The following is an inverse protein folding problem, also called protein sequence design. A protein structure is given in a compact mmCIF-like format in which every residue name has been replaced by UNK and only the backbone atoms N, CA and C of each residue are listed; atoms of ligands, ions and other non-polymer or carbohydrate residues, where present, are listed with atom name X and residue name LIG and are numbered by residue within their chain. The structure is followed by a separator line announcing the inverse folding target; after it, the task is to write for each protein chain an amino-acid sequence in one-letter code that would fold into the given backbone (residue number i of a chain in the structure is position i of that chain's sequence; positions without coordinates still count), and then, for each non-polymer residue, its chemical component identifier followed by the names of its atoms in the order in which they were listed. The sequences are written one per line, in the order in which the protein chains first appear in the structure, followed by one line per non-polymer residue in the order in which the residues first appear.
data_IF_144132724700
#
_entry.id   IF_144132724700
#
_cell.length_a   1.000
_cell.length_b   1.000
_cell.length_c   1.000
_cell.angle_alpha   90.00
_cell.angle_beta   90.00
_cell.angle_gamma   90.00
#
_symmetry.space_group_name_H-M   'P 1'
#
loop_
_entity.id
_entity.type
_entity.pdbx_description
1 polymer ?
#
# COMPACT_ATOMS: atom_id res chain seq x y z
N UNK A 1 52.63 16.01 26.54
CA UNK A 1 51.72 16.96 26.89
C UNK A 1 50.52 16.93 25.61
N UNK A 2 50.58 16.06 24.53
CA UNK A 2 49.95 16.37 23.11
C UNK A 2 49.28 14.77 23.07
N UNK A 3 48.51 14.29 23.57
CA UNK A 3 47.81 12.90 23.26
C UNK A 3 46.32 12.48 23.91
N UNK A 4 45.63 14.49 23.74
CA UNK A 4 44.28 14.18 24.65
C UNK A 4 43.60 15.47 23.57
N UNK A 5 44.20 15.58 22.51
CA UNK A 5 43.27 16.50 21.65
C UNK A 5 42.78 15.57 20.43
N UNK A 6 43.06 14.39 19.99
CA UNK A 6 42.43 14.14 19.20
C UNK A 6 41.24 12.93 18.78
N UNK A 7 40.95 12.63 20.36
CA UNK A 7 39.60 11.82 20.34
C UNK A 7 38.20 12.80 20.87
N UNK A 8 38.66 14.01 20.34
CA UNK A 8 36.91 14.51 19.85
C UNK A 8 36.74 14.62 18.32
N UNK A 9 36.86 14.34 17.78
CA UNK A 9 36.56 14.70 16.20
C UNK A 9 35.94 13.74 15.31
N UNK A 10 35.93 12.46 16.12
CA UNK A 10 34.75 11.31 15.29
C UNK A 10 33.49 10.45 16.62
N UNK A 11 32.89 11.31 16.64
CA UNK A 11 31.15 11.05 16.92
C UNK A 11 30.63 11.21 16.43
N UNK A 12 31.02 9.84 15.23
CA UNK A 12 29.91 9.93 14.08
C UNK A 12 28.48 9.43 14.83
N UNK A 13 27.67 10.06 15.47
CA UNK A 13 25.80 9.73 15.93
C UNK A 13 25.75 9.47 14.65
N UNK A 14 25.17 8.07 14.26
CA UNK A 14 24.74 7.73 13.28
C UNK A 14 23.21 8.16 13.84
N UNK A 15 22.88 9.23 13.09
CA UNK A 15 21.56 9.54 13.19
C UNK A 15 20.52 8.55 12.85
N UNK A 16 20.00 8.09 13.67
CA UNK A 16 18.59 7.08 13.60
C UNK A 16 17.61 7.40 12.88
N UNK A 17 17.43 6.38 11.86
CA UNK A 17 16.19 6.60 10.90
C UNK A 17 14.83 7.94 11.63
N UNK A 18 14.87 7.47 12.68
CA UNK A 18 13.53 8.35 13.17
C UNK A 18 13.94 9.85 13.29
N UNK A 19 15.31 10.04 13.88
CA UNK A 19 15.93 11.45 13.56
C UNK A 19 16.07 12.08 12.33
N UNK A 20 16.22 11.23 11.47
CA UNK A 20 15.97 11.76 9.80
C UNK A 20 14.49 11.63 9.86
N UNK A 21 13.77 11.41 9.99
CA UNK A 21 11.91 11.79 9.31
C UNK A 21 11.60 12.95 10.30
N UNK A 22 12.41 12.53 11.48
CA UNK A 22 11.56 14.15 12.05
C UNK A 22 12.72 15.22 11.68
N UNK A 23 13.58 15.45 10.60
CA UNK A 23 14.71 16.41 10.27
C UNK A 23 13.75 16.73 8.98
N UNK A 24 13.24 15.90 8.45
CA UNK A 24 12.37 15.63 7.10
C UNK A 24 10.66 16.09 7.30
N UNK A 25 10.46 16.62 8.30
CA UNK A 25 9.17 16.86 8.65
C UNK A 25 7.86 15.08 8.70
N UNK A 26 8.22 14.15 8.38
CA UNK A 26 7.76 13.19 8.45
C UNK A 26 6.97 12.38 9.49
N UNK A 27 5.64 12.25 9.48
CA UNK A 27 5.02 11.60 10.86
C UNK A 27 5.36 10.25 10.13
N UNK A 28 5.13 9.58 11.09
CA UNK A 28 5.61 7.99 10.90
C UNK A 28 4.85 7.18 12.04
N UNK A 29 4.39 5.89 11.72
CA UNK A 29 3.91 5.08 12.48
C UNK A 29 4.55 3.38 12.08
N UNK A 30 5.27 2.62 12.72
CA UNK A 30 5.67 1.85 12.96
C UNK A 30 4.74 0.71 13.03
N UNK A 31 4.20 -0.12 11.79
CA UNK A 31 3.27 -0.93 11.91
C UNK A 31 3.70 -2.09 11.91
N UNK A 32 4.88 -3.06 11.72
CA UNK A 32 5.68 -4.12 12.03
C UNK A 32 6.57 -4.36 11.40
N UNK A 33 7.01 -5.60 11.53
CA UNK A 33 7.85 -6.30 10.92
C UNK A 33 7.18 -7.16 9.20
N UNK A 34 8.17 -6.59 8.29
CA UNK A 34 7.99 -7.11 6.83
C UNK A 34 8.90 -7.96 6.16
N UNK A 35 8.86 -8.96 5.11
CA UNK A 35 9.85 -9.10 3.96
C UNK A 35 9.34 -8.77 3.01
N UNK A 36 10.34 -8.25 2.58
CA UNK A 36 10.67 -7.47 0.70
C UNK A 36 11.30 -8.80 -0.04
N UNK A 37 10.14 -8.74 -0.87
CA UNK A 37 10.53 -9.94 -1.91
C UNK A 37 10.84 -8.64 -3.15
N UNK A 38 11.91 -9.16 -4.30
CA UNK A 38 12.33 -8.82 -5.21
C UNK A 38 11.46 -9.51 -6.45
N UNK A 39 10.46 -9.59 -6.56
CA UNK A 39 9.52 -10.14 -7.71
C UNK A 39 10.15 -10.50 -9.01
N UNK A 40 11.36 -9.75 -8.92
CA UNK A 40 11.80 -9.97 -10.64
C UNK A 40 13.12 -10.73 -10.38
N UNK A 41 13.58 -10.89 -9.40
CA UNK A 41 14.77 -12.08 -9.19
C UNK A 41 14.15 -12.87 -8.58
N UNK A 42 13.65 -13.48 -7.74
CA UNK A 42 13.44 -14.79 -6.83
C UNK A 42 11.70 -15.39 -7.52
N UNK A 43 10.74 -14.64 -7.94
CA UNK A 43 9.47 -15.33 -8.38
C UNK A 43 9.19 -15.97 -9.69
N UNK A 44 8.56 -16.88 -9.74
CA UNK A 44 8.48 -18.17 -11.00
C UNK A 44 7.60 -17.68 -11.37
N UNK A 45 6.38 -16.83 -12.50
CA UNK A 45 5.24 -17.15 -13.39
C UNK A 45 5.01 -18.42 -13.66
N UNK A 46 3.58 -18.51 -13.03
CA UNK A 46 3.01 -19.84 -13.94
C UNK A 46 1.40 -20.04 -13.60
N UNK A 47 0.65 -20.77 -14.45
CA UNK A 47 -0.50 -20.83 -14.52
C UNK A 47 -1.28 -22.51 -14.20
N UNK A 48 -1.74 -21.89 -13.56
CA UNK A 48 -2.51 -23.34 -12.31
C UNK A 48 -4.23 -23.57 -13.05
N UNK A 49 -4.77 -24.56 -13.22
CA UNK A 49 -5.57 -25.12 -13.68
C UNK A 49 -6.26 -25.53 -12.39
N UNK A 50 -7.25 -24.86 -11.68
CA UNK A 50 -7.97 -25.62 -11.23
C UNK A 50 -8.67 -26.68 -11.06
N UNK A 51 -8.70 -27.24 -12.58
CA UNK A 51 -9.72 -28.32 -13.02
C UNK A 51 -9.66 -29.59 -12.31
N UNK A 52 -8.19 -30.10 -12.24
CA UNK A 52 -8.01 -30.93 -12.15
C UNK A 52 -8.32 -31.35 -10.19
N UNK A 53 -8.52 -30.17 -9.21
CA UNK A 53 -9.12 -30.56 -8.65
C UNK A 53 -10.67 -30.21 -8.33
N UNK A 54 -11.51 -29.78 -9.04
CA UNK A 54 -13.25 -30.03 -9.61
C UNK A 54 -13.15 -31.35 -9.82
N UNK A 55 -12.25 -31.50 -10.60
CA UNK A 55 -12.93 -33.05 -10.98
C UNK A 55 -12.16 -33.53 -9.71
N UNK A 56 -11.85 -34.05 -9.20
CA UNK A 56 -11.48 -34.68 -7.44
C UNK A 56 -12.19 -35.03 -6.68
N UNK A 57 -13.01 -33.61 -6.40
CA UNK A 57 -13.71 -32.87 -5.96
C UNK A 57 -15.33 -33.59 -6.07
N UNK A 58 -15.47 -33.74 -7.65
CA UNK A 58 -16.31 -34.43 -8.23
C UNK A 58 -16.63 -35.60 -8.67
N UNK A 59 -15.51 -36.60 -8.30
CA UNK A 59 -15.49 -37.78 -8.78
C UNK A 59 -15.91 -38.77 -7.92
N UNK A 60 -17.25 -38.92 -7.49
CA UNK A 60 -17.69 -40.50 -6.90
C UNK A 60 -18.09 -41.40 -7.34
N UNK A 61 -17.47 -42.47 -7.45
CA UNK A 61 -17.85 -43.71 -7.93
C UNK A 61 -19.03 -44.02 -8.56
N UNK A 62 -20.19 -43.46 -8.07
CA UNK A 62 -21.56 -43.76 -8.40
C UNK A 62 -21.83 -42.16 -8.51
N UNK A 63 -21.61 -41.60 -8.69
CA UNK A 63 -22.16 -40.32 -9.55
C UNK A 63 -23.10 -39.92 -10.70
N UNK A 64 -24.11 -39.42 -11.16
CA UNK A 64 -24.20 -39.24 -12.22
C UNK A 64 -23.86 -38.03 -13.29
N UNK A 65 -23.95 -37.65 -14.10
CA UNK A 65 -23.50 -37.37 -15.45
C UNK A 65 -23.99 -35.71 -15.10
N UNK A 66 -25.32 -35.44 -14.54
CA UNK A 66 -25.70 -34.32 -14.72
C UNK A 66 -25.64 -33.66 -12.97
N UNK A 67 -25.36 -34.53 -12.19
CA UNK A 67 -24.53 -33.87 -10.95
C UNK A 67 -23.33 -33.56 -10.50
N UNK A 68 -22.26 -34.10 -11.73
CA UNK A 68 -21.06 -33.75 -11.51
C UNK A 68 -21.14 -31.98 -12.66
N UNK A 69 -21.79 -32.17 -13.79
CA UNK A 69 -22.17 -30.81 -14.13
C UNK A 69 -22.57 -29.81 -13.23
N UNK A 70 -23.66 -30.20 -12.52
CA UNK A 70 -24.02 -28.87 -11.88
C UNK A 70 -22.96 -28.58 -10.68
N UNK A 71 -22.03 -29.55 -9.87
CA UNK A 71 -21.78 -29.34 -9.27
C UNK A 71 -20.29 -28.44 -10.09
N UNK A 72 -19.82 -28.30 -10.93
CA UNK A 72 -18.50 -28.17 -11.25
C UNK A 72 -19.28 -26.82 -12.12
N UNK A 73 -20.43 -26.35 -12.20
CA UNK A 73 -21.03 -25.14 -12.91
C UNK A 73 -20.95 -24.48 -11.44
N UNK A 74 -21.02 -24.72 -10.66
CA UNK A 74 -21.18 -23.64 -8.81
C UNK A 74 -19.77 -23.54 -8.70
N UNK A 75 -19.12 -24.48 -8.73
CA UNK A 75 -17.54 -24.24 -8.20
C UNK A 75 -17.17 -23.10 -9.35
N UNK A 76 -17.42 -23.35 -10.45
CA UNK A 76 -17.03 -22.35 -11.58
C UNK A 76 -17.41 -20.98 -11.20
N UNK A 77 -18.69 -20.65 -10.47
CA UNK A 77 -19.46 -19.45 -9.86
C UNK A 77 -18.43 -18.76 -8.76
N UNK A 78 -18.70 -19.70 -8.12
CA UNK A 78 -17.63 -19.56 -6.85
C UNK A 78 -15.78 -19.05 -6.99
N UNK A 79 -15.59 -19.30 -7.97
CA UNK A 79 -13.89 -19.29 -8.83
C UNK A 79 -14.45 -17.88 -9.20
N UNK A 80 -14.94 -17.10 -9.89
CA UNK A 80 -15.51 -16.21 -10.65
C UNK A 80 -15.68 -15.15 -9.44
N UNK A 81 -16.98 -15.22 -8.67
CA UNK A 81 -16.87 -14.62 -7.01
C UNK A 81 -15.66 -14.16 -6.80
N UNK A 82 -14.82 -15.13 -6.40
CA UNK A 82 -14.13 -14.83 -5.56
C UNK A 82 -12.72 -14.32 -6.72
N UNK A 83 -12.43 -14.43 -7.52
CA UNK A 83 -11.79 -13.90 -8.42
C UNK A 83 -11.93 -12.11 -8.81
N UNK A 84 -13.17 -12.14 -8.64
CA UNK A 84 -13.75 -10.86 -8.80
C UNK A 84 -13.61 -9.21 -7.10
N UNK A 85 -14.28 -10.45 -6.19
CA UNK A 85 -13.89 -10.17 -4.98
C UNK A 85 -12.21 -9.37 -4.45
N UNK A 86 -11.17 -10.01 -5.28
CA UNK A 86 -9.64 -9.93 -5.07
C UNK A 86 -8.88 -8.85 -6.67
N UNK A 87 -10.24 -8.58 -7.39
CA UNK A 87 -9.60 -7.78 -8.67
C UNK A 87 -8.88 -8.67 -9.79
N UNK A 88 -9.10 -9.80 -9.52
CA UNK A 88 -7.86 -10.15 -10.76
C UNK A 88 -8.50 -10.58 -11.89
N UNK A 89 -10.05 -10.09 -12.78
CA UNK A 89 -10.32 -9.98 -13.63
C UNK A 89 -10.26 -9.20 -14.71
N UNK A 90 -9.71 -9.66 -15.85
CA UNK A 90 -9.96 -8.22 -16.67
C UNK A 90 -11.13 -7.41 -16.69
N UNK A 91 -10.97 -6.32 -16.89
CA UNK A 91 -12.15 -5.34 -16.90
C UNK A 91 -13.18 -6.13 -17.91
N UNK A 92 -12.94 -6.56 -18.84
CA UNK A 92 -13.93 -7.13 -19.90
C UNK A 92 -13.79 -8.80 -20.46
N UNK A 93 -14.57 -9.14 -19.10
CA UNK A 93 -15.64 -10.76 -19.58
C UNK A 93 -16.56 -10.80 -18.06
N UNK A 94 -17.69 -9.87 -18.42
CA UNK A 94 -19.00 -10.09 -17.56
C UNK A 94 -19.36 -11.00 -18.56
N UNK A 95 -19.40 -11.95 -18.89
CA UNK A 95 -20.50 -12.69 -19.44
C UNK A 95 -20.97 -13.65 -17.87
N UNK A 96 -22.02 -13.03 -17.27
CA UNK A 96 -23.12 -13.52 -16.40
C UNK A 96 -24.04 -14.55 -17.52
N UNK A 97 -23.43 -15.69 -17.78
CA UNK A 97 -23.97 -16.98 -18.30
C UNK A 97 -24.71 -17.43 -16.61
N UNK A 98 -25.92 -16.43 -16.77
CA UNK A 98 -27.06 -17.54 -16.21
C UNK A 98 -27.58 -18.54 -16.71
N UNK A 99 -26.56 -19.56 -16.11
CA UNK A 99 -27.20 -21.37 -15.89
C UNK A 99 -27.91 -21.34 -15.43
N UNK A 100 -29.20 -20.95 -16.10
CA UNK A 100 -30.74 -21.26 -15.42
C UNK A 100 -30.16 -22.94 -15.80
N UNK A 101 -29.87 -23.80 -14.80
CA UNK A 101 -29.71 -25.47 -14.94
C UNK A 101 -31.29 -25.30 -13.98
N UNK A 102 -31.81 -25.85 -15.13
CA UNK A 102 -33.47 -26.44 -14.49
C UNK A 102 -32.92 -28.15 -14.27
N UNK A 103 -31.82 -28.41 -13.48
CA UNK A 103 -31.56 -30.12 -13.38
C UNK A 103 -32.12 -30.34 -12.04
N UNK A 104 -32.90 -31.03 -11.60
CA UNK A 104 -33.14 -31.31 -10.27
C UNK A 104 -31.88 -32.25 -9.85
N UNK A 105 -31.43 -32.25 -8.68
CA UNK A 105 -30.02 -32.81 -8.40
C UNK A 105 -30.47 -34.03 -7.84
N UNK A 106 -29.96 -34.83 -8.32
CA UNK A 106 -29.96 -36.39 -8.22
C UNK A 106 -30.42 -37.04 -6.35
N UNK A 107 -30.64 -38.13 -6.48
CA UNK A 107 -30.58 -38.78 -5.10
C UNK A 107 -29.29 -38.78 -4.15
N UNK A 108 -28.35 -38.85 -5.42
CA UNK A 108 -26.37 -38.98 -5.11
C UNK A 108 -26.02 -38.12 -4.52
N UNK A 109 -26.37 -37.07 -5.12
CA UNK A 109 -26.23 -35.55 -4.69
C UNK A 109 -27.03 -35.51 -3.83
N UNK A 110 -27.12 -35.67 -2.39
CA UNK A 110 -27.91 -35.41 -1.25
C UNK A 110 -27.32 -34.05 -1.10
N UNK A 111 -28.43 -32.82 -1.00
CA UNK A 111 -28.37 -31.44 -0.93
C UNK A 111 -27.07 -31.06 -0.02
N UNK A 112 -27.09 -32.14 0.84
CA UNK A 112 -25.71 -32.10 1.49
C UNK A 112 -24.14 -32.04 0.66
N UNK A 113 -24.22 -33.26 0.20
CA UNK A 113 -22.83 -32.95 -0.10
C UNK A 113 -22.37 -31.84 -1.60
N UNK A 114 -23.59 -32.00 -2.11
CA UNK A 114 -23.29 -30.77 -3.71
C UNK A 114 -22.84 -29.34 -2.43
N UNK A 115 -23.78 -29.01 -1.22
CA UNK A 115 -23.32 -27.96 -0.47
C UNK A 115 -21.97 -28.15 0.28
N UNK A 116 -21.72 -29.58 1.17
CA UNK A 116 -20.39 -29.09 1.66
C UNK A 116 -19.35 -29.04 0.33
N UNK A 117 -19.56 -29.55 -0.96
CA UNK A 117 -18.24 -29.70 -1.82
C UNK A 117 -18.24 -28.26 -2.35
N UNK A 118 -18.84 -27.89 -2.39
CA UNK A 118 -19.20 -26.14 -2.80
C UNK A 118 -18.59 -25.33 -1.83
N UNK A 119 -19.15 -25.63 -0.53
CA UNK A 119 -18.35 -24.88 0.56
C UNK A 119 -16.82 -25.39 0.96
N UNK A 120 -16.23 -26.67 0.60
CA UNK A 120 -15.35 -26.72 0.88
C UNK A 120 -14.57 -25.88 -0.28
N UNK A 121 -14.77 -26.23 -1.63
CA UNK A 121 -13.97 -25.52 -2.46
C UNK A 121 -13.75 -24.07 -2.43
N UNK A 122 -14.73 -23.14 -1.63
CA UNK A 122 -14.72 -22.08 -1.56
C UNK A 122 -13.90 -21.23 -0.14
N UNK A 123 -13.85 -22.01 0.58
CA UNK A 123 -12.88 -22.48 1.74
C UNK A 123 -11.46 -22.39 1.79
N UNK A 124 -10.85 -23.67 0.82
CA UNK A 124 -9.85 -23.50 0.29
C UNK A 124 -9.31 -22.58 -0.62
N UNK A 125 -10.05 -22.15 -2.06
CA UNK A 125 -10.17 -20.76 -2.44
C UNK A 125 -9.45 -20.01 -1.90
N UNK A 126 -10.69 -19.63 -0.53
CA UNK A 126 -10.37 -18.18 0.22
C UNK A 126 -9.09 -18.28 0.53
N UNK A 127 -8.63 -19.47 1.44
CA UNK A 127 -7.69 -19.68 2.16
C UNK A 127 -5.92 -19.56 1.33
N UNK A 128 -6.46 -20.21 -0.02
CA UNK A 128 -5.18 -19.88 -1.00
C UNK A 128 -5.01 -18.23 -1.38
N UNK A 129 -5.84 -17.57 -1.40
CA UNK A 129 -6.23 -16.21 -1.77
C UNK A 129 -5.42 -15.32 -0.80
N UNK A 130 -6.42 -15.66 0.43
CA UNK A 130 -5.61 -14.52 1.79
C UNK A 130 -4.59 -14.96 2.22
N UNK A 131 -4.09 -16.55 2.74
CA UNK A 131 -3.14 -16.45 3.07
C UNK A 131 -1.56 -16.74 2.12
N UNK A 132 -2.02 -16.76 0.70
CA UNK A 132 -0.85 -16.74 -0.30
C UNK A 132 0.06 -18.24 -0.21
N UNK A 133 -0.29 -19.20 0.52
CA UNK A 133 -0.26 -20.56 1.02
C UNK A 133 -0.59 -21.36 0.18
N UNK A 134 -0.18 -22.52 -0.50
CA UNK A 134 -0.68 -23.69 -0.82
C UNK A 134 -1.11 -24.85 -0.16
N UNK A 135 -1.96 -24.73 0.54
CA UNK A 135 -2.70 -25.76 0.98
C UNK A 135 -2.46 -26.98 0.22
N UNK A 136 -2.38 -27.88 1.15
CA UNK A 136 -2.64 -29.81 0.98
C UNK A 136 -3.81 -30.05 -0.38
N UNK A 137 -5.08 -29.48 -0.40
CA UNK A 137 -5.88 -30.09 -0.97
C UNK A 137 -5.85 -29.79 -2.67
N UNK A 138 -4.67 -28.23 -2.76
CA UNK A 138 -4.21 -27.46 -3.91
C UNK A 138 -2.82 -28.76 -4.73
N UNK A 139 -2.32 -29.33 -4.00
CA UNK A 139 -1.12 -29.90 -3.95
C UNK A 139 -1.09 -30.52 -5.39
N UNK A 140 -1.83 -31.54 -5.56
CA UNK A 140 -2.29 -32.18 -6.73
C UNK A 140 -2.40 -31.32 -8.33
N UNK A 141 -2.79 -29.88 -8.01
CA UNK A 141 -3.37 -29.39 -9.30
C UNK A 141 -2.41 -28.31 -9.44
N UNK A 142 -1.06 -28.28 -8.56
CA UNK A 142 -0.21 -27.10 -8.70
C UNK A 142 1.05 -28.18 -8.60
N UNK A 143 1.21 -29.84 -8.52
CA UNK A 143 2.04 -30.67 -9.23
C UNK A 143 2.64 -30.82 -10.37
N UNK A 144 1.02 -30.69 -11.21
CA UNK A 144 1.15 -31.01 -12.26
C UNK A 144 1.08 -29.92 -13.11
N UNK A 145 1.70 -28.72 -12.34
CA UNK A 145 2.20 -27.41 -13.14
C UNK A 145 3.38 -27.25 -12.90
N UNK A 146 3.82 -26.97 -11.46
CA UNK A 146 5.11 -26.62 -10.91
C UNK A 146 6.49 -27.53 -11.20
N UNK A 147 5.87 -29.21 -11.36
CA UNK A 147 6.86 -30.26 -11.26
C UNK A 147 7.61 -30.50 -12.73
N UNK A 148 7.60 -29.83 -13.59
CA UNK A 148 8.20 -29.74 -14.76
C UNK A 148 9.61 -29.94 -14.35
N UNK A 149 9.98 -28.95 -13.81
CA UNK A 149 11.44 -27.70 -13.60
C UNK A 149 11.94 -28.64 -11.90
N UNK A 150 11.56 -29.39 -11.46
CA UNK A 150 12.33 -30.14 -10.44
C UNK A 150 12.07 -29.49 -9.16
N UNK A 151 11.07 -28.41 -8.82
CA UNK A 151 10.56 -28.41 -7.80
C UNK A 151 9.87 -28.53 -7.21
N UNK A 152 9.99 -29.50 -6.10
CA UNK A 152 9.49 -30.38 -5.38
C UNK A 152 7.61 -29.83 -4.02
N UNK A 153 7.43 -30.72 -3.50
CA UNK A 153 6.27 -30.57 -2.85
C UNK A 153 6.97 -29.68 -1.52
N UNK A 154 8.25 -29.69 -1.55
CA UNK A 154 8.54 -28.74 -0.20
C UNK A 154 8.76 -27.55 -0.59
N UNK A 155 9.11 -27.24 -1.79
CA UNK A 155 8.84 -25.61 -2.34
C UNK A 155 7.60 -25.10 -2.42
N UNK A 156 6.84 -26.08 -2.63
CA UNK A 156 5.39 -25.53 -2.63
C UNK A 156 4.70 -25.10 -0.94
N UNK A 157 5.12 -26.05 -0.12
CA UNK A 157 4.69 -25.63 1.15
C UNK A 157 5.75 -24.89 1.95
N UNK A 158 7.10 -24.01 1.21
CA UNK A 158 7.56 -22.88 1.04
C UNK A 158 7.77 -21.98 0.61
N UNK A 159 6.58 -21.97 -0.53
CA UNK A 159 6.46 -20.28 -1.44
C UNK A 159 5.08 -19.88 -1.31
N UNK A 160 5.83 -18.89 -1.63
CA UNK A 160 4.05 -17.86 -1.67
C UNK A 160 3.55 -17.82 -3.06
N UNK A 161 2.58 -18.03 -2.67
CA UNK A 161 1.51 -18.00 -4.07
C UNK A 161 0.94 -16.37 -4.33
N UNK A 162 1.46 -15.80 -5.07
CA UNK A 162 0.77 -14.50 -5.43
C UNK A 162 -0.14 -14.32 -6.57
N UNK A 163 -1.10 -14.78 -6.27
CA UNK A 163 -2.29 -14.31 -7.69
C UNK A 163 -1.91 -12.81 -8.53
N UNK A 164 -2.05 -13.36 -9.69
CA UNK A 164 -2.07 -12.31 -10.73
C UNK A 164 -3.29 -12.18 -11.68
N UNK A 165 -3.96 -12.96 -11.96
CA UNK A 165 -5.08 -13.16 -13.16
C UNK A 165 -5.84 -14.46 -12.84
N UNK A 166 -7.06 -14.03 -12.79
CA UNK A 166 -7.62 -14.98 -13.55
C UNK A 166 -8.23 -15.60 -14.53
N UNK A 167 -8.21 -16.19 -15.24
CA UNK A 167 -8.87 -17.10 -16.58
C UNK A 167 -9.92 -17.71 -16.28
N UNK A 168 -11.48 -17.12 -16.14
CA UNK A 168 -12.44 -17.62 -15.69
C UNK A 168 -13.42 -18.62 -16.65
N UNK A 169 -12.58 -18.70 -18.00
CA UNK A 169 -13.23 -20.09 -18.91
C UNK A 169 -12.66 -21.10 -18.73
N UNK A 170 -11.13 -20.81 -18.27
CA UNK A 170 -10.14 -22.02 -17.97
C UNK A 170 -10.35 -22.53 -16.84
N UNK A 171 -10.65 -21.63 -15.75
CA UNK A 171 -10.60 -21.79 -14.39
C UNK A 171 -9.15 -21.91 -14.26
N UNK A 172 -8.41 -20.89 -14.41
CA UNK A 172 -6.62 -20.99 -14.33
C UNK A 172 -6.75 -19.90 -13.37
N UNK A 173 -5.04 -20.35 -12.82
CA UNK A 173 -4.86 -18.94 -12.30
C UNK A 173 -3.85 -19.09 -12.53
N UNK A 174 -3.34 -17.42 -13.48
CA UNK A 174 -2.00 -17.14 -13.43
C UNK A 174 -1.61 -16.25 -11.98
N UNK A 175 -0.33 -16.94 -11.32
CA UNK A 175 0.19 -16.88 -10.54
C UNK A 175 1.47 -16.32 -10.39
N UNK A 176 2.27 -15.87 -9.46
CA UNK A 176 3.87 -15.70 -9.38
C UNK A 176 4.32 -16.78 -7.79
N UNK A 177 5.33 -17.30 -8.07
CA UNK A 177 5.64 -18.16 -6.50
C UNK A 177 6.92 -17.56 -6.44
N UNK A 178 7.04 -17.10 -5.03
CA UNK A 178 8.04 -16.69 -4.64
C UNK A 178 8.46 -17.17 -3.59
N UNK A 179 10.33 -18.23 -3.75
CA UNK A 179 10.48 -18.41 -2.33
C UNK A 179 10.80 -17.76 -1.40
N UNK A 180 10.05 -17.73 -0.03
CA UNK A 180 10.35 -16.93 0.82
C UNK A 180 12.15 -17.38 1.78
N UNK A 181 12.52 -18.64 1.65
CA UNK A 181 13.49 -18.84 1.90
C UNK A 181 14.84 -18.66 1.69
N UNK A 182 14.65 -18.08 0.59
CA UNK A 182 15.95 -17.48 -0.38
C UNK A 182 16.64 -16.11 0.73
N UNK A 183 17.98 -16.38 0.46
CA UNK A 183 18.52 -15.35 1.33
C UNK A 183 18.96 -14.10 0.81
N UNK A 184 18.04 -13.76 -0.55
CA UNK A 184 17.79 -12.67 -0.93
C UNK A 184 16.51 -11.60 -0.38
N UNK A 185 15.29 -12.31 0.43
CA UNK A 185 14.71 -11.74 1.17
C UNK A 185 14.64 -11.15 1.95
N UNK A 186 14.60 -9.62 1.84
CA UNK A 186 14.91 -8.39 3.27
C UNK A 186 13.97 -8.57 3.96
N UNK A 187 14.17 -9.24 5.57
CA UNK A 187 13.76 -8.54 6.22
C UNK A 187 14.03 -7.40 7.10
N UNK A 188 12.24 -7.10 7.28
CA UNK A 188 12.72 -4.92 7.17
C UNK A 188 11.72 -5.12 8.37
N UNK A 189 11.87 -3.41 8.80
CA UNK A 189 10.43 -3.26 9.59
C UNK A 189 9.59 -2.17 8.30
N UNK A 190 8.23 -2.34 8.32
CA UNK A 190 7.00 -1.87 7.64
C UNK A 190 6.72 0.08 8.77
N UNK A 191 6.93 1.06 7.82
CA UNK A 191 6.36 1.91 8.58
C UNK A 191 5.42 2.76 7.08
N UNK A 192 4.19 3.39 8.29
CA UNK A 192 3.21 3.99 7.48
C UNK A 192 3.96 5.60 7.59
N UNK A 193 4.11 6.50 7.28
CA UNK A 193 4.51 7.39 6.84
C UNK A 193 3.99 8.41 5.83
N UNK A 194 3.72 9.97 6.56
CA UNK A 194 3.35 10.91 5.42
C UNK A 194 4.05 12.65 5.89
N UNK A 195 3.82 13.08 4.92
CA UNK A 195 4.41 14.91 5.46
C UNK A 195 3.95 15.86 5.86
N UNK A 196 4.35 16.64 6.85
CA UNK A 196 3.43 17.59 7.54
C UNK A 196 3.05 18.70 6.88
N UNK A 197 4.15 19.25 5.99
CA UNK A 197 3.71 20.25 4.93
C UNK A 197 3.65 21.90 5.83
N UNK A 198 3.31 22.52 5.90
CA UNK A 198 3.16 24.05 6.19
C UNK A 198 2.28 25.05 5.39
N UNK A 199 1.59 25.65 6.96
CA UNK A 199 0.55 26.67 6.74
C UNK A 199 1.57 27.90 6.24
N UNK A 200 1.60 28.64 4.96
CA UNK A 200 2.25 29.95 4.52
C UNK A 200 0.81 31.52 4.83
N UNK A 201 1.06 31.97 5.61
CA UNK A 201 -0.14 32.54 6.54
C UNK A 201 -0.19 33.52 5.76
N UNK A 202 0.83 34.36 4.89
CA UNK A 202 1.31 35.90 4.20
C UNK A 202 0.60 35.46 3.01
N UNK A 203 0.84 34.02 1.98
CA UNK A 203 0.40 33.81 0.95
C UNK A 203 -0.74 33.22 1.05
N UNK A 204 -1.61 32.65 2.37
CA UNK A 204 -2.80 31.97 2.25
C UNK A 204 -2.49 30.76 1.38
N UNK A 205 -1.50 29.99 1.59
CA UNK A 205 -1.35 28.39 1.19
C UNK A 205 -1.20 27.42 1.97
N UNK A 206 -1.09 26.37 1.68
CA UNK A 206 -0.64 24.89 2.56
C UNK A 206 0.01 24.16 1.78
N UNK A 207 1.09 24.20 1.69
CA UNK A 207 2.45 23.64 1.14
C UNK A 207 2.62 22.30 1.68
N UNK A 208 2.67 21.49 0.82
CA UNK A 208 2.99 19.91 1.11
C UNK A 208 4.38 18.91 0.13
N UNK A 209 5.29 18.39 0.80
CA UNK A 209 5.84 17.08 -0.21
C UNK A 209 4.91 16.02 -0.64
N UNK A 210 4.88 15.37 -1.63
CA UNK A 210 4.34 14.06 -1.91
C UNK A 210 5.47 13.13 -1.80
N UNK A 211 4.92 12.45 -0.68
CA UNK A 211 6.05 11.28 0.16
C UNK A 211 5.27 9.71 0.03
N UNK A 212 5.95 9.00 -0.19
CA UNK A 212 5.25 7.46 -0.40
C UNK A 212 4.82 7.33 0.94
N UNK A 213 3.45 6.88 1.08
CA UNK A 213 2.40 6.20 2.31
C UNK A 213 3.12 5.56 3.07
N UNK A 214 3.98 4.58 2.37
CA UNK A 214 4.61 3.51 3.20
C UNK A 214 5.68 3.08 2.68
N UNK A 215 6.76 2.46 3.75
CA UNK A 215 8.48 2.30 3.28
C UNK A 215 8.80 1.12 3.91
N UNK A 216 9.29 0.56 3.83
CA UNK A 216 10.55 -0.66 4.54
C UNK A 216 11.75 0.35 4.77
N UNK A 217 11.79 -0.10 6.01
CA UNK A 217 13.02 0.23 6.67
C UNK A 217 14.12 -0.80 7.11
N UNK A 218 15.62 -1.44 6.26
CA UNK A 218 16.92 -2.22 6.94
C UNK A 218 18.08 -1.57 6.73
N UNK A 219 18.19 -0.97 8.41
CA UNK A 219 19.12 -0.16 8.51
C UNK A 219 19.34 1.22 8.19
N UNK A 220 20.20 1.69 7.11
CA UNK A 220 19.85 2.86 6.36
C UNK A 220 19.07 2.97 5.32
N UNK A 221 18.49 1.77 4.82
CA UNK A 221 18.10 1.64 3.43
C UNK A 221 16.85 1.49 3.43
N UNK A 222 16.05 2.58 2.88
CA UNK A 222 14.18 2.90 2.90
C UNK A 222 14.00 2.44 1.25
N UNK A 223 13.03 1.61 1.57
CA UNK A 223 12.16 0.77 0.29
C UNK A 223 10.97 1.10 0.44
N UNK A 224 10.11 2.60 -0.65
CA UNK A 224 8.74 2.66 -1.08
C UNK A 224 8.17 1.72 -1.38
N UNK A 225 7.24 1.21 -0.74
CA UNK A 225 5.74 0.37 -0.97
C UNK A 225 4.82 0.80 -1.37
N UNK A 226 3.95 -0.13 -1.55
CA UNK A 226 2.42 0.15 -2.36
C UNK A 226 2.13 -1.11 -0.71
N UNK A 227 1.18 -0.69 0.69
CA UNK A 227 0.68 -1.47 1.23
C UNK A 227 -0.21 -2.55 0.57
N UNK A 228 -1.29 -1.99 -0.45
CA UNK A 228 -2.02 -3.02 -0.92
C UNK A 228 -1.48 -4.39 -1.83
N UNK A 229 -0.38 -4.01 -1.86
CA UNK A 229 0.86 -5.11 -2.61
C UNK A 229 1.85 -5.75 -1.42
N UNK A 230 1.25 -5.87 0.12
CA UNK A 230 1.65 -6.45 1.39
C UNK A 230 0.50 -7.22 2.12
N UNK A 231 1.04 -7.98 1.94
CA UNK A 231 -0.10 -9.65 2.55
C UNK A 231 0.52 -9.36 4.02
N UNK A 232 -0.71 -9.39 5.35
CA UNK A 232 -0.69 -10.16 6.33
C UNK A 232 -0.68 -11.36 6.98
N UNK A 233 0.71 -12.18 7.23
CA UNK A 233 1.29 -13.12 6.92
C UNK A 233 0.73 -13.54 8.67
N UNK A 234 -0.10 -14.86 9.52
CA UNK A 234 -0.22 -15.64 10.45
C UNK A 234 -0.31 -14.15 11.54
N UNK A 235 -1.12 -12.96 10.79
CA UNK A 235 -1.51 -11.86 12.13
C UNK A 235 -0.52 -10.82 12.85
N UNK A 236 1.14 -10.97 12.35
CA UNK A 236 2.21 -10.31 13.03
C UNK A 236 3.05 -9.69 12.39
N UNK A 237 3.15 -10.41 10.69
CA UNK A 237 4.03 -10.12 9.81
C UNK A 237 3.59 -10.02 8.35
N UNK A 238 4.07 -8.81 7.79
CA UNK A 238 3.77 -8.81 6.11
C UNK A 238 4.81 -9.08 4.96
N UNK A 239 4.16 -9.78 4.34
CA UNK A 239 4.66 -9.81 3.10
C UNK A 239 5.04 -8.75 2.15
N UNK A 240 5.69 -7.96 1.80
CA UNK A 240 5.47 -6.80 0.60
C UNK A 240 6.30 -6.95 -0.70
N UNK A 241 5.82 -7.05 -1.97
CA UNK A 241 6.29 -6.46 -2.73
C UNK A 241 7.42 -5.54 -3.41
N UNK A 242 8.43 -5.63 -3.96
CA UNK A 242 8.63 -4.39 -4.32
C UNK A 242 7.84 -3.68 -5.18
N UNK A 243 7.64 -2.46 -4.53
CA UNK A 243 7.25 -0.93 -5.70
C UNK A 243 8.20 -0.81 -6.70
N UNK A 244 7.54 -0.57 -8.07
CA UNK A 244 8.29 0.68 -8.90
C UNK A 244 8.95 1.68 -8.15
N UNK A 245 10.62 1.76 -8.07
CA UNK A 245 11.46 2.74 -7.71
C UNK A 245 10.24 4.34 -7.45
N UNK A 246 9.97 4.85 -6.81
CA UNK A 246 9.53 6.78 -6.37
C UNK A 246 11.19 7.43 -6.54
N UNK A 247 10.99 8.03 -7.30
CA UNK A 247 11.98 9.36 -7.44
C UNK A 247 12.16 9.57 -5.77
N UNK A 248 11.38 10.21 -5.19
CA UNK A 248 11.39 10.76 -3.91
C UNK A 248 12.50 10.17 -2.74
N UNK A 249 12.98 10.60 -2.24
CA UNK A 249 14.45 10.39 -1.77
C UNK A 249 14.03 10.78 -0.45
N UNK A 250 13.00 9.93 0.49
CA UNK A 250 12.21 10.42 1.68
C UNK A 250 13.33 10.85 2.89
N UNK A 251 14.79 10.67 2.91
CA UNK A 251 15.75 10.55 3.48
C UNK A 251 15.80 12.50 3.75
N UNK A 252 16.03 12.82 2.39
CA UNK A 252 16.60 14.36 2.35
C UNK A 252 15.48 15.01 1.36
N UNK A 253 14.06 14.33 1.40
CA UNK A 253 12.52 15.11 0.50
C UNK A 253 13.23 15.39 -1.13
N UNK A 254 14.67 14.78 -1.43
CA UNK A 254 14.99 15.09 -2.81
C UNK A 254 14.46 14.18 -4.48
N UNK A 255 13.48 15.25 -4.81
CA UNK A 255 12.76 14.37 -6.09
C UNK A 255 11.47 14.29 -5.80
N UNK A 256 11.25 14.66 -4.54
CA UNK A 256 9.33 14.57 -4.33
C UNK A 256 9.04 15.57 -4.54
N UNK A 257 7.54 15.44 -5.73
CA UNK A 257 7.01 17.00 -5.55
C UNK A 257 6.03 17.37 -4.25
N UNK A 258 6.29 18.73 -4.82
CA UNK A 258 5.68 19.74 -3.68
C UNK A 258 4.69 20.38 -4.35
N UNK A 259 3.10 20.36 -3.50
CA UNK A 259 2.55 21.05 -4.20
C UNK A 259 1.55 21.86 -3.22
N UNK A 260 1.04 23.08 -3.70
CA UNK A 260 0.43 23.95 -2.75
C UNK A 260 -1.06 23.97 -3.16
N UNK A 261 -2.23 24.25 -2.13
CA UNK A 261 -3.45 24.23 -1.75
C UNK A 261 -3.87 25.72 -1.57
N UNK A 262 -4.52 26.94 -1.88
CA UNK A 262 -5.38 27.54 -1.31
C UNK A 262 -5.83 27.46 -0.60
N UNK A 263 -5.61 28.74 1.17
CA UNK A 263 -6.43 28.39 2.20
C UNK A 263 -6.64 29.73 2.36
N UNK A 264 -7.75 30.38 1.65
CA UNK A 264 -8.37 31.90 1.92
C UNK A 264 -9.50 31.45 2.00
N UNK A 265 -10.16 30.33 2.29
CA UNK A 265 -11.90 29.83 2.67
C UNK A 265 -11.35 28.70 3.92
N UNK A 266 -12.55 28.71 4.45
CA UNK A 266 -12.57 27.21 4.91
C UNK A 266 -11.94 26.08 4.25
N UNK A 267 -10.92 25.96 5.06
CA UNK A 267 -9.62 25.32 4.34
C UNK A 267 -9.13 23.87 5.43
N UNK A 268 -9.34 22.79 5.14
CA UNK A 268 -9.14 21.67 5.80
C UNK A 268 -8.75 20.47 4.82
N UNK A 269 -7.86 20.01 5.15
CA UNK A 269 -6.80 19.05 4.93
C UNK A 269 -6.07 17.64 5.66
N UNK A 270 -6.60 16.28 5.52
CA UNK A 270 -6.09 15.53 5.95
C UNK A 270 -5.15 14.64 5.36
N UNK A 271 -3.94 13.94 6.06
CA UNK A 271 -3.55 12.87 5.81
C UNK A 271 -3.50 11.74 6.78
N UNK A 272 -4.00 10.38 6.31
CA UNK A 272 -3.64 9.50 7.10
C UNK A 272 -2.05 8.92 7.54
N UNK A 273 -1.40 8.10 8.04
CA UNK A 273 -0.38 7.46 8.28
C UNK A 273 -0.89 6.69 9.52
N UNK A 274 -1.09 5.13 8.89
CA UNK A 274 -1.13 4.08 10.19
C UNK A 274 -2.78 4.51 10.67
N UNK A 275 -2.33 4.56 12.05
CA UNK A 275 -3.32 4.69 12.73
C UNK A 275 -3.73 6.21 13.26
N UNK A 276 -2.39 7.02 13.05
CA UNK A 276 -2.56 8.76 13.12
C UNK A 276 -2.59 9.40 11.68
N UNK A 277 -3.26 10.60 11.89
CA UNK A 277 -3.49 11.43 11.05
C UNK A 277 -2.73 13.08 10.71
N UNK A 278 -2.34 13.49 10.13
CA UNK A 278 -2.18 14.77 9.60
C UNK A 278 -3.09 15.50 9.28
N UNK A 279 -3.48 16.75 10.57
CA UNK A 279 -4.30 17.66 9.82
C UNK A 279 -3.98 18.59 9.83
N UNK A 280 -4.25 19.46 8.69
CA UNK A 280 -4.13 20.96 8.18
C UNK A 280 -5.22 21.75 8.01
N UNK A 281 -5.52 22.89 8.99
CA UNK A 281 -6.54 23.73 9.16
C UNK A 281 -6.66 25.02 9.32
N UNK A 282 -7.16 26.30 8.65
CA UNK A 282 -7.40 27.51 9.35
C UNK A 282 -8.70 27.49 10.39
N UNK A 283 -9.52 26.36 11.05
CA UNK A 283 -10.30 27.06 11.27
C UNK A 283 -9.95 26.43 13.05
N UNK A 284 -10.77 26.85 13.51
CA UNK A 284 -10.45 26.80 14.88
C UNK A 284 -10.56 25.09 15.80
N UNK A 285 -12.24 24.68 14.89
CA UNK A 285 -12.50 22.87 15.38
C UNK A 285 -12.86 22.40 13.91
N UNK A 286 -12.34 21.03 13.89
CA UNK A 286 -12.92 20.41 12.31
C UNK A 286 -13.49 19.06 12.89
N UNK A 287 -14.28 18.62 12.45
CA UNK A 287 -14.68 17.15 12.76
C UNK A 287 -14.05 16.26 11.87
N UNK A 288 -13.38 14.98 12.78
CA UNK A 288 -12.62 14.06 12.66
C UNK A 288 -13.23 12.63 13.04
N UNK A 289 -14.08 11.76 12.13
CA UNK A 289 -14.82 10.70 11.96
C UNK A 289 -15.98 10.88 12.95
N UNK A 290 -16.47 11.82 13.05
CA UNK A 290 -17.79 12.30 13.70
C UNK A 290 -17.68 12.94 15.20
N UNK A 291 -16.49 13.19 15.65
CA UNK A 291 -16.01 14.03 16.59
C UNK A 291 -15.56 15.25 16.30
N UNK A 292 -16.30 16.31 17.24
CA UNK A 292 -15.59 17.47 16.85
C UNK A 292 -13.98 17.72 17.96
N UNK A 293 -12.66 17.88 16.95
CA UNK A 293 -11.68 18.25 17.43
C UNK A 293 -11.44 19.48 17.68
N UNK A 294 -10.70 20.50 18.74
CA UNK A 294 -9.87 21.49 18.85
C UNK A 294 -8.70 21.39 18.07
N UNK A 295 -8.73 22.81 17.23
CA UNK A 295 -7.43 22.73 16.77
C UNK A 295 -6.12 23.14 17.37
N UNK A 296 -5.49 22.22 17.76
CA UNK A 296 -3.96 22.69 18.46
C UNK A 296 -3.27 23.68 18.38
N UNK A 297 -2.88 23.37 16.47
CA UNK A 297 -2.18 24.69 15.86
C UNK A 297 -2.40 24.20 14.15
N UNK A 298 -2.33 25.68 13.17
CA UNK A 298 -2.42 25.16 11.83
C UNK A 298 -2.09 23.76 11.07
N UNK A 299 -1.21 23.18 11.70
CA UNK A 299 -0.93 21.81 11.16
C UNK A 299 -0.80 21.32 12.48
N UNK A 300 -1.44 20.18 12.71
CA UNK A 300 -1.24 19.17 13.94
C UNK A 300 -1.48 17.41 13.69
N UNK A 301 -1.12 16.99 14.55
CA UNK A 301 -1.35 14.84 14.48
C UNK A 301 -2.51 14.58 15.08
N UNK A 302 -3.78 13.88 14.54
CA UNK A 302 -4.74 13.64 15.30
C UNK A 302 -4.05 11.90 15.53
N UNK A 303 -3.90 11.07 16.77
CA UNK A 303 -3.81 9.51 17.03
C UNK A 303 -4.57 8.74 17.60
N UNK A 304 -5.42 7.66 17.01
CA UNK A 304 -6.40 7.21 17.62
C UNK A 304 -5.58 5.77 18.22
N UNK A 305 -5.78 5.46 19.59
CA UNK A 305 -5.22 4.09 19.99
C UNK A 305 -6.48 3.48 20.26
N UNK A 306 -6.49 2.21 20.39
CA UNK A 306 -7.63 1.54 20.94
C UNK A 306 -6.88 0.34 22.67
N UNK A 307 -7.09 -0.06 23.37
CA UNK A 307 -6.77 -1.13 24.08
C UNK A 307 -7.69 -1.18 25.01
N UNK A 308 -7.36 -3.12 25.13
CA UNK A 308 -8.08 -3.94 26.31
C UNK A 308 -8.18 -3.17 27.73
N UNK A 309 -8.92 -3.08 28.12
CA UNK A 309 -9.03 -3.58 29.94
C UNK A 309 -10.19 -4.52 30.37
N UNK A 310 -10.09 -4.61 31.34
CA UNK A 310 -10.78 -5.90 31.96
C UNK A 310 -12.32 -4.41 32.64
N UNK A 311 -13.06 -5.26 32.51
CA UNK A 311 -14.71 -4.43 32.96
C UNK A 311 -14.27 -4.64 34.51
N UNK A 312 -15.23 -4.35 35.30
CA UNK A 312 -15.73 -5.11 37.10
C UNK A 312 -16.14 -6.76 36.75
N UNK A 313 -16.49 -7.21 35.78
CA UNK A 313 -16.78 -8.56 35.98
C UNK A 313 -15.78 -9.70 35.33
N UNK A 314 -14.55 -9.04 34.86
CA UNK A 314 -13.49 -9.46 34.14
C UNK A 314 -13.71 -9.79 32.72
N UNK A 315 -14.62 -9.34 32.08
CA UNK A 315 -15.00 -9.34 30.75
C UNK A 315 -14.03 -8.17 29.65
N UNK A 316 -13.34 -8.58 28.48
CA UNK A 316 -12.77 -7.74 27.99
C UNK A 316 -13.95 -6.43 27.11
N UNK A 317 -13.44 -5.25 27.82
CA UNK A 317 -13.38 -4.07 27.30
C UNK A 317 -12.53 -3.32 26.30
N UNK A 318 -13.29 -2.88 24.92
CA UNK A 318 -11.92 -2.25 24.09
C UNK A 318 -12.33 -0.53 24.53
N UNK A 319 -11.34 -0.31 25.04
CA UNK A 319 -10.99 1.44 25.46
C UNK A 319 -10.70 2.51 23.67
N UNK A 320 -11.14 3.22 23.59
CA UNK A 320 -10.33 4.07 22.42
C UNK A 320 -9.97 5.43 23.14
N UNK A 321 -8.70 6.02 23.31
CA UNK A 321 -7.82 7.25 23.30
C UNK A 321 -7.50 7.70 22.05
N UNK A 322 -7.78 9.02 22.11
CA UNK A 322 -7.50 9.90 21.52
C UNK A 322 -6.15 10.77 21.96
N UNK A 323 -5.40 11.13 21.06
CA UNK A 323 -4.46 12.41 21.08
C UNK A 323 -4.09 13.70 19.89
N UNK A 324 -4.04 14.52 20.46
CA UNK A 324 -3.45 15.32 19.55
C UNK A 324 -2.21 16.50 20.29
N UNK A 325 -1.75 16.69 18.93
CA UNK A 325 -0.05 17.29 19.45
C UNK A 325 0.15 18.04 17.93
N UNK A 326 1.00 19.37 18.49
CA UNK A 326 1.37 20.41 16.68
C UNK A 326 2.23 19.57 15.77
N UNK A 327 2.43 19.23 15.03
CA UNK A 327 3.08 18.77 14.31
C UNK A 327 3.87 19.93 13.16
N UNK A 328 5.13 19.18 13.85
CA UNK A 328 6.42 20.03 14.16
C UNK A 328 7.31 19.95 12.54
N UNK A 329 7.57 20.65 11.95
CA UNK A 329 8.65 20.71 10.31
C UNK A 329 9.78 21.64 11.30
N UNK A 330 11.04 20.64 11.15
CA UNK A 330 12.52 21.33 11.73
C UNK A 330 13.16 22.24 10.99
N UNK A 331 12.64 22.62 9.44
CA UNK A 331 13.35 23.49 9.19
C UNK A 331 11.99 23.98 8.19
N UNK A 332 11.17 25.38 8.04
CA UNK A 332 10.81 25.87 7.30
C UNK A 332 10.97 26.54 5.49
N UNK A 333 9.58 26.23 4.73
CA UNK A 333 9.72 25.60 3.15
C UNK A 333 10.37 27.45 3.39
N UNK A 334 10.94 27.48 1.76
CA UNK A 334 10.55 28.87 1.45
C UNK A 334 9.62 29.18 0.91
N UNK A 335 9.29 30.97 0.49
CA UNK A 335 8.48 31.64 0.50
C UNK A 335 8.09 31.24 -1.12
N UNK A 336 6.53 31.03 -1.30
CA UNK A 336 6.23 31.51 -2.74
C UNK A 336 6.45 32.76 -3.27
N UNK A 337 7.00 32.91 -4.40
CA UNK A 337 7.26 33.54 -5.42
C UNK A 337 5.88 34.40 -5.75
N UNK A 338 5.57 35.41 -6.04
CA UNK A 338 4.41 36.43 -6.16
C UNK A 338 3.61 35.96 -7.52
N UNK A 339 4.44 34.96 -8.68
CA UNK A 339 3.40 34.57 -9.20
C UNK A 339 3.16 33.48 -9.28
N UNK A 340 3.68 32.73 -8.00
CA UNK A 340 3.10 31.11 -7.16
C UNK A 340 2.15 31.55 -6.71
N UNK A 341 1.76 32.92 -5.63
CA UNK A 341 1.14 32.78 -4.48
C UNK A 341 -0.34 33.48 -5.54
N UNK A 342 -0.40 33.95 -6.87
CA UNK A 342 -1.28 34.44 -7.07
C UNK A 342 -2.20 32.95 -7.95
N UNK A 343 -0.93 31.78 -8.61
CA UNK A 343 -1.45 30.91 -9.19
C UNK A 343 -2.34 30.58 -8.11
N UNK A 344 -2.15 29.79 -7.04
CA UNK A 344 -2.00 28.88 -5.55
C UNK A 344 -3.35 29.73 -5.38
N UNK A 345 -3.39 30.98 -5.08
CA UNK A 345 -4.47 31.63 -4.94
C UNK A 345 -6.10 31.48 -6.18
N UNK A 346 -6.14 31.62 -7.16
CA UNK A 346 -6.86 30.97 -8.42
C UNK A 346 -7.23 29.58 -8.72
N UNK A 347 -6.15 29.03 -8.09
CA UNK A 347 -6.18 27.68 -8.01
C UNK A 347 -7.57 27.08 -7.68
N UNK A 348 -8.22 25.73 -8.35
CA UNK A 348 -9.53 24.59 -8.13
C UNK A 348 -9.20 23.46 -7.25
N UNK A 349 -7.69 23.30 -7.74
CA UNK A 349 -7.08 21.98 -7.39
C UNK A 349 -5.67 22.44 -7.38
N UNK A 350 -4.67 21.47 -6.38
CA UNK A 350 -3.40 21.84 -5.95
C UNK A 350 -2.34 21.93 -6.87
N UNK A 351 -1.40 23.11 -7.01
CA UNK A 351 -0.44 23.74 -7.90
C UNK A 351 1.05 22.46 -7.42
N UNK A 352 1.79 22.73 -8.97
CA UNK A 352 2.71 21.62 -8.37
C UNK A 352 3.89 22.85 -8.35
N UNK A 353 4.80 22.84 -7.02
CA UNK A 353 5.87 23.50 -7.21
C UNK A 353 6.79 23.23 -7.21
N UNK A 354 8.16 24.09 -7.57
CA UNK A 354 9.33 23.76 -7.74
C UNK A 354 10.23 24.90 -7.31
N UNK A 355 11.28 24.25 -6.41
CA UNK A 355 12.15 25.12 -5.97
C UNK A 355 13.00 25.89 -6.94
N UNK A 356 13.28 27.27 -7.05
CA UNK A 356 14.35 28.23 -7.59
C UNK A 356 14.73 28.85 -6.79
N UNK A 357 16.19 29.38 -6.92
CA UNK A 357 17.12 30.30 -6.71
C UNK A 357 17.39 31.31 -7.12
N UNK A 358 16.59 32.63 -6.37
CA UNK A 358 17.08 34.30 -7.27
C UNK A 358 17.94 34.77 -6.30
N UNK A 359 18.83 35.41 -7.25
CA UNK A 359 19.73 36.17 -6.27
C UNK A 359 20.66 35.44 -5.18
N UNK A 360 20.85 34.01 -5.03
CA UNK A 360 20.96 33.46 -3.65
C UNK A 360 19.79 33.02 -2.65
N UNK A 361 18.46 33.29 -2.95
CA UNK A 361 17.42 33.03 -1.92
C UNK A 361 16.46 32.05 -2.27
N UNK A 362 16.06 31.06 -1.82
CA UNK A 362 15.29 30.14 -2.64
C UNK A 362 14.15 30.29 -2.24
N UNK A 363 13.27 29.95 -3.19
CA UNK A 363 11.70 30.61 -3.15
C UNK A 363 11.01 29.17 -4.09
N UNK A 364 10.13 29.32 -4.05
CA UNK A 364 8.95 28.22 -4.81
C UNK A 364 8.07 28.63 -5.50
N UNK A 365 8.07 28.55 -6.91
CA UNK A 365 7.27 29.11 -8.07
C UNK A 365 6.83 27.87 -9.01
N UNK A 366 5.72 28.39 -9.72
CA UNK A 366 4.66 27.24 -9.98
C UNK A 366 5.19 26.80 -11.67
N UNK A 367 6.16 27.17 -11.84
CA UNK A 367 7.10 27.06 -13.19
C UNK A 367 8.20 26.56 -12.65
N UNK A 368 8.94 25.47 -13.50
CA UNK A 368 10.30 24.83 -13.00
C UNK A 368 11.02 26.33 -13.90
N UNK A 369 12.18 26.18 -13.19
CA UNK A 369 13.35 27.20 -13.65
C UNK A 369 13.81 27.11 -14.64
N UNK A 370 13.77 28.11 -15.64
CA UNK A 370 14.64 28.04 -16.88
C UNK A 370 16.10 27.93 -16.57
N UNK A 371 16.54 27.13 -16.98
CA UNK A 371 17.66 26.58 -17.04
C UNK A 371 18.82 27.01 -17.40
N UNK A 372 18.83 28.50 -17.86
CA UNK A 372 19.78 29.33 -18.40
C UNK A 372 18.98 30.47 -18.10
N UNK A 373 19.88 32.04 -17.79
CA UNK A 373 20.10 33.17 -17.96
C UNK A 373 19.58 33.76 -19.75
N UNK A 374 20.15 32.74 -20.67
CA UNK A 374 20.22 32.56 -22.00
C UNK A 374 18.23 32.87 -21.85
N UNK A 375 17.51 32.05 -21.26
CA UNK A 375 16.18 31.93 -21.67
C UNK A 375 15.27 33.15 -21.36
N UNK A 376 16.33 34.06 -20.39
CA UNK A 376 15.21 35.34 -20.17
C UNK A 376 15.27 36.11 -21.11
N UNK A 377 16.71 36.28 -21.48
CA UNK A 377 17.53 36.92 -22.88
C UNK A 377 16.72 36.78 -24.04
N UNK A 378 16.24 35.73 -24.28
CA UNK A 378 15.42 35.19 -25.64
C UNK A 378 14.10 35.33 -25.14
N UNK A 379 13.48 35.57 -24.12
CA UNK A 379 11.97 35.55 -24.05
C UNK A 379 11.85 37.34 -24.50
N UNK A 380 12.77 38.23 -23.58
CA UNK A 380 12.80 39.44 -23.40
C UNK A 380 12.98 39.94 -25.02
N UNK A 381 13.61 39.34 -25.88
CA UNK A 381 13.82 40.02 -27.46
C UNK A 381 12.45 39.27 -27.93
N UNK A 382 12.09 38.27 -27.67
CA UNK A 382 10.65 38.05 -28.56
C UNK A 382 9.71 38.42 -28.13
N UNK A 383 9.22 38.90 -27.41
CA UNK A 383 8.22 40.33 -26.39
C UNK A 383 8.62 41.81 -27.36
N UNK A 384 9.32 42.10 -28.15
CA UNK A 384 9.82 42.99 -28.91
C UNK A 384 9.27 43.15 -30.65
N UNK A 385 9.23 42.24 -31.17
CA UNK A 385 8.45 41.48 -32.51
C UNK A 385 7.23 42.22 -32.92
#
# INVERSE_FOLDING_TARGET
MSLLLFIALLSTTSSTIINIFEESGLQYEKIGKAKLIDASRVCLSHNVSLTPYVDALAMGEEAEEADMVMLKAHMRRVFEDTCHEFNLTDEFTSSQSDINLKVKPSKYLNDYGLKFNIKKFQNDLLALFLHNKINAPFFDAFEKGLMKDEVGIEFAKSAVFLPRRCDISTMTIEAQYCSWEDKSVLESEIYAIAHTGQMMEKSKAFVLYEVPDYVLIKGDEIFPVNFDSCKAMDGTYFLCMEKIRTYCDITTITSCDLYAMPTDKDFYFTRSYGSGMIVATNLSEVNIDGTMVKAVSPVFTYHTSQYVEKDADDQPLILQTTKTSPAMLKAPLPELTQEAEKAVRSAKQPIRLYRITRKGIDMLNDKPSKASVWDDVRDFFMHLV
#
